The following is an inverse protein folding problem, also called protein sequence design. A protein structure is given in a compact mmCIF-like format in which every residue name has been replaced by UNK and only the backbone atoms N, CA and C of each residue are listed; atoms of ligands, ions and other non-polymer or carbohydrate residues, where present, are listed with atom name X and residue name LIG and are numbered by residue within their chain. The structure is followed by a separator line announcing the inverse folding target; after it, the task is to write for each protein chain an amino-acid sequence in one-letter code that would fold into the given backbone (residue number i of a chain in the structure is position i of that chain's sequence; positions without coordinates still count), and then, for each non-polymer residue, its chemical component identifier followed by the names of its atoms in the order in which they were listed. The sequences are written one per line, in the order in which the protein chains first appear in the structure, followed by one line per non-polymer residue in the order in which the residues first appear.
data_IF_258954608711
#
_entry.id   IF_258954608711
#
_cell.length_a   1.000
_cell.length_b   1.000
_cell.length_c   1.000
_cell.angle_alpha   90.00
_cell.angle_beta   90.00
_cell.angle_gamma   90.00
#
_symmetry.space_group_name_H-M   'P 1'
#
loop_
_entity.id
_entity.type
_entity.pdbx_description
1 polymer ?
#
# COMPACT_ATOMS: atom_id res chain seq x y z
N UNK A 1 -8.50 -14.43 -19.30
CA UNK A 1 -8.81 -14.69 -17.42
C UNK A 1 -8.41 -13.24 -17.11
N UNK A 2 -9.62 -13.03 -15.89
CA UNK A 2 -9.65 -11.25 -15.53
C UNK A 2 -8.12 -11.29 -14.48
N UNK A 3 -7.79 -9.88 -14.22
CA UNK A 3 -6.71 -9.84 -13.28
C UNK A 3 -7.02 -10.60 -12.11
N UNK A 4 -8.48 -10.20 -11.54
CA UNK A 4 -8.69 -10.59 -10.00
C UNK A 4 -8.74 -12.54 -10.38
N UNK A 5 -8.51 -13.56 -11.16
CA UNK A 5 -8.51 -14.87 -11.39
C UNK A 5 -7.21 -14.54 -10.48
N UNK A 6 -5.93 -13.88 -10.80
CA UNK A 6 -4.97 -13.84 -10.27
C UNK A 6 -4.51 -13.69 -9.44
N UNK A 7 -5.13 -12.66 -8.63
CA UNK A 7 -4.53 -12.82 -6.73
C UNK A 7 -4.84 -14.14 -6.06
N UNK A 8 -3.69 -14.23 -5.23
CA UNK A 8 -3.92 -15.60 -4.72
C UNK A 8 -2.97 -15.22 -3.39
N UNK A 9 -3.83 -16.14 -2.42
CA UNK A 9 -3.69 -15.94 -1.00
C UNK A 9 -2.25 -16.45 -0.47
N UNK A 10 -1.19 -15.32 0.45
CA UNK A 10 -0.27 -15.87 0.49
C UNK A 10 0.42 -16.93 2.19
N UNK A 11 -0.56 -15.85 2.88
CA UNK A 11 -1.22 -16.23 4.28
C UNK A 11 -2.07 -15.62 5.13
N UNK A 12 -3.22 -16.98 5.49
CA UNK A 12 -4.57 -16.47 5.98
C UNK A 12 -4.39 -17.06 7.54
N UNK A 13 -5.01 -15.99 8.31
CA UNK A 13 -4.92 -16.26 10.10
C UNK A 13 -6.20 -15.68 10.16
N UNK A 14 -6.56 -15.52 11.71
CA UNK A 14 -7.85 -15.21 12.62
C UNK A 14 -7.99 -13.86 12.03
N UNK A 15 -6.96 -12.45 12.23
CA UNK A 15 -6.67 -10.86 11.92
C UNK A 15 -6.76 -10.37 10.55
N UNK A 16 -5.77 -11.27 9.94
CA UNK A 16 -4.94 -10.78 8.48
C UNK A 16 -4.93 -11.85 7.75
N UNK A 17 -5.46 -11.55 6.62
CA UNK A 17 -5.04 -12.15 5.00
C UNK A 17 -4.15 -11.29 4.18
N UNK A 18 -3.09 -12.29 4.22
CA UNK A 18 -2.12 -11.37 2.92
C UNK A 18 -2.12 -12.41 1.65
N UNK A 19 -2.28 -10.90 0.85
CA UNK A 19 -2.54 -11.76 -0.48
C UNK A 19 -1.46 -11.23 -1.48
N UNK A 20 -1.01 -11.91 -2.49
CA UNK A 20 -0.26 -11.37 -3.83
C UNK A 20 -1.16 -10.67 -4.87
N UNK A 21 -0.74 -9.51 -5.12
CA UNK A 21 -1.74 -8.29 -6.24
C UNK A 21 -0.92 -9.22 -7.65
N UNK A 22 -1.30 -9.29 -8.41
CA UNK A 22 -1.00 -9.00 -9.58
C UNK A 22 -0.84 -7.48 -10.46
N UNK A 23 0.35 -7.37 -11.18
CA UNK A 23 0.27 -6.26 -11.82
C UNK A 23 -0.84 -5.76 -12.74
N UNK A 24 -1.19 -4.71 -12.82
CA UNK A 24 -2.10 -4.30 -13.61
C UNK A 24 -3.55 -4.18 -12.83
N UNK A 25 -3.71 -4.28 -11.38
CA UNK A 25 -5.03 -4.16 -10.92
C UNK A 25 -4.62 -3.07 -9.99
N UNK A 26 -6.03 -2.22 -9.70
CA UNK A 26 -5.87 -1.04 -8.97
C UNK A 26 -6.21 -1.79 -7.62
N UNK A 27 -5.80 -1.29 -6.84
CA UNK A 27 -5.90 -1.49 -5.12
C UNK A 27 -7.65 -1.18 -4.64
N UNK A 28 -7.89 0.10 -5.30
CA UNK A 28 -9.22 0.84 -4.95
C UNK A 28 -9.75 1.55 -6.24
N UNK A 29 -10.90 1.16 -6.82
CA UNK A 29 -11.58 2.21 -7.41
C UNK A 29 -11.32 3.52 -7.86
N UNK A 30 -11.07 3.92 -9.19
CA UNK A 30 -10.94 5.25 -9.00
C UNK A 30 -12.33 6.34 -8.64
N UNK A 31 -13.79 5.76 -8.61
CA UNK A 31 -15.15 6.34 -8.50
C UNK A 31 -15.50 6.61 -10.08
N UNK A 32 -14.84 6.15 -10.85
CA UNK A 32 -15.40 7.11 -12.10
C UNK A 32 -15.32 5.57 -13.56
N UNK A 33 -14.27 4.57 -13.09
CA UNK A 33 -14.62 3.58 -14.45
C UNK A 33 -14.95 2.44 -15.07
N UNK A 34 -15.59 2.26 -13.35
CA UNK A 34 -15.91 0.93 -12.93
C UNK A 34 -15.37 -0.14 -12.90
N UNK A 35 -13.68 -0.22 -12.97
CA UNK A 35 -13.00 -1.20 -13.37
C UNK A 35 -12.87 -1.71 -12.35
N UNK A 36 -12.27 -3.66 -12.38
CA UNK A 36 -12.09 -4.33 -11.48
C UNK A 36 -11.01 -3.75 -10.44
N UNK A 37 -11.18 -3.82 -9.18
CA UNK A 37 -10.28 -3.87 -8.45
C UNK A 37 -10.06 -4.12 -7.06
N UNK A 38 -8.96 -4.26 -6.32
CA UNK A 38 -8.83 -5.36 -5.27
C UNK A 38 -9.58 -5.36 -4.13
N UNK A 39 -9.90 -4.16 -3.60
CA UNK A 39 -10.76 -4.44 -2.59
C UNK A 39 -12.43 -4.48 -3.04
N UNK A 40 -12.97 -4.40 -4.02
CA UNK A 40 -13.96 -5.61 -4.49
C UNK A 40 -13.64 -7.13 -4.69
N UNK A 41 -12.84 -7.48 -4.87
CA UNK A 41 -12.20 -8.63 -4.68
C UNK A 41 -12.48 -9.30 -3.28
N UNK A 42 -11.63 -8.48 -2.04
CA UNK A 42 -11.74 -8.44 -0.86
C UNK A 42 -13.03 -8.99 -0.49
N UNK A 43 -14.04 -7.61 -0.24
CA UNK A 43 -15.15 -7.73 -0.04
C UNK A 43 -16.31 -8.94 -0.52
N UNK A 44 -15.95 -9.49 -1.69
CA UNK A 44 -16.38 -10.54 -2.18
C UNK A 44 -15.88 -11.67 -2.10
N UNK A 45 -14.56 -12.29 -1.52
CA UNK A 45 -13.91 -12.77 -0.69
C UNK A 45 -14.02 -13.35 0.67
N UNK A 46 -13.42 -12.13 1.13
CA UNK A 46 -14.21 -11.77 3.25
C UNK A 46 -15.00 -11.03 3.54
N UNK A 47 -16.10 -11.48 3.44
CA UNK A 47 -17.15 -9.92 3.71
C UNK A 47 -17.25 -9.66 4.94
N UNK A 48 -16.50 -10.38 6.10
CA UNK A 48 -16.02 -10.33 7.35
C UNK A 48 -15.62 -8.68 7.29
N UNK A 49 -14.95 -8.54 6.39
CA UNK A 49 -13.95 -7.70 6.07
C UNK A 49 -14.40 -6.08 6.10
N UNK A 50 -15.92 -6.52 6.02
CA UNK A 50 -16.90 -5.12 5.48
C UNK A 50 -16.91 -4.08 7.09
N UNK A 51 -16.94 -2.76 6.87
CA UNK A 51 -17.12 -1.72 8.18
C UNK A 51 -15.57 -1.85 8.98
N UNK A 52 -14.36 -2.64 8.25
CA UNK A 52 -12.88 -3.05 8.76
C UNK A 52 -12.22 -1.89 8.21
N UNK A 53 -11.55 -1.24 8.90
CA UNK A 53 -10.83 0.43 8.62
C UNK A 53 -11.85 1.61 8.47
N UNK A 54 -10.59 2.75 7.60
CA UNK A 54 -11.45 3.56 7.35
C UNK A 54 -12.21 3.94 6.59
N UNK A 55 -13.45 4.34 5.85
CA UNK A 55 -14.01 4.73 4.49
C UNK A 55 -13.63 5.91 4.14
N UNK A 56 -13.08 5.98 3.10
CA UNK A 56 -13.12 7.57 2.13
C UNK A 56 -14.74 8.34 2.36
N UNK A 57 -13.94 9.28 3.42
CA UNK A 57 -15.34 10.20 2.96
C UNK A 57 -15.46 11.54 2.40
N UNK A 58 -16.07 11.47 1.40
CA UNK A 58 -16.25 13.41 0.74
C UNK A 58 -17.55 13.41 0.65
N UNK A 59 -17.35 14.90 0.60
CA UNK A 59 -18.49 15.79 1.26
C UNK A 59 -19.68 15.91 -0.38
N UNK A 60 -20.46 14.99 0.20
CA UNK A 60 -21.93 15.31 -1.06
C UNK A 60 -21.64 13.47 -1.87
N UNK A 61 -20.76 13.13 -1.62
CA UNK A 61 -20.92 11.43 -1.74
C UNK A 61 -21.16 10.31 -1.09
N UNK A 62 -21.27 9.54 -1.56
CA UNK A 62 -21.10 7.91 -1.28
C UNK A 62 -19.77 7.62 -0.20
N UNK A 63 -19.78 7.14 0.88
CA UNK A 63 -18.38 6.92 1.74
C UNK A 63 -18.03 5.47 0.67
N UNK A 64 -16.75 5.75 0.19
CA UNK A 64 -15.60 4.81 -0.68
C UNK A 64 -15.21 3.82 0.57
N UNK A 65 -15.65 2.33 0.60
CA UNK A 65 -16.05 1.54 1.18
C UNK A 65 -14.06 0.88 1.47
N UNK A 66 -13.33 0.66 2.51
CA UNK A 66 -11.91 -0.11 2.70
C UNK A 66 -11.79 -1.45 3.11
N UNK A 67 -12.01 -2.41 2.52
CA UNK A 67 -12.43 -3.29 3.61
C UNK A 67 -11.09 -3.93 4.03
N UNK A 68 -10.44 -3.70 5.09
CA UNK A 68 -9.62 -4.00 6.38
C UNK A 68 -8.18 -3.18 4.93
N UNK A 69 -7.94 -2.34 4.55
CA UNK A 69 -6.86 -2.09 3.12
C UNK A 69 -6.35 -1.04 4.10
N UNK A 70 -4.74 -1.43 4.88
CA UNK A 70 -4.22 -0.46 5.70
C UNK A 70 -3.20 0.15 4.47
N UNK A 71 -2.90 -0.50 3.64
CA UNK A 71 -1.83 0.52 2.69
C UNK A 71 -2.41 -0.26 0.91
N UNK A 72 -1.29 0.05 0.38
CA UNK A 72 -1.42 -0.34 -1.20
C UNK A 72 -0.51 -0.10 -1.77
N UNK A 73 -0.59 -0.65 -2.75
CA UNK A 73 1.17 -0.89 -4.02
C UNK A 73 0.15 -0.14 -5.30
N UNK A 74 0.60 0.60 -5.96
CA UNK A 74 0.20 0.88 -7.54
C UNK A 74 0.11 0.00 -8.12
N UNK A 75 -0.83 0.59 -9.44
CA UNK A 75 -1.89 -0.13 -10.36
C UNK A 75 -0.52 -1.35 -11.01
N UNK A 76 0.53 -0.38 -11.34
CA UNK A 76 1.32 -1.46 -12.20
C UNK A 76 2.44 -2.11 -11.76
N UNK A 77 2.61 -2.54 -10.20
CA UNK A 77 3.07 -3.37 -8.89
C UNK A 77 2.81 -4.06 -8.31
N UNK A 78 3.37 -5.35 -8.65
CA UNK A 78 2.59 -6.69 -7.85
C UNK A 78 2.95 -6.97 -6.96
N UNK A 79 2.85 -7.56 -5.68
CA UNK A 79 3.76 -8.04 -4.65
C UNK A 79 2.13 -7.78 -3.18
N UNK A 80 2.81 -8.47 -2.47
CA UNK A 80 2.32 -8.70 -1.13
C UNK A 80 1.17 -7.20 -0.52
N UNK A 81 -0.05 -7.60 -0.68
CA UNK A 81 -1.18 -6.81 0.34
C UNK A 81 -1.66 -7.29 1.21
N UNK A 82 -1.54 -6.78 2.73
CA UNK A 82 -1.95 -7.10 4.05
C UNK A 82 -3.79 -6.44 4.19
N UNK A 83 -4.70 -7.13 4.22
CA UNK A 83 -6.22 -7.59 4.74
C UNK A 83 -6.16 -7.38 5.71
N UNK A 84 -6.85 -6.49 6.75
CA UNK A 84 -7.23 -7.06 8.37
C UNK A 84 -8.50 -7.07 8.57
N UNK A 85 -8.48 -8.42 9.24
CA UNK A 85 -10.14 -8.65 9.31
C UNK A 85 -11.03 -8.64 10.06
N UNK A 86 -10.65 -7.41 11.08
CA UNK A 86 -11.38 -6.84 12.26
C UNK A 86 -10.29 -5.24 12.57
N UNK A 87 -11.84 -4.79 13.57
CA UNK A 87 -11.26 -3.04 13.77
C UNK A 87 -9.98 -2.89 14.72
N UNK A 88 -9.93 -3.61 15.70
CA UNK A 88 -8.83 -3.42 17.17
C UNK A 88 -7.73 -4.13 16.25
N UNK A 89 -7.69 -5.13 15.10
CA UNK A 89 -6.12 -5.25 14.49
C UNK A 89 -5.65 -4.34 13.47
N UNK A 90 -6.47 -3.59 12.70
CA UNK A 90 -6.36 -2.61 11.92
C UNK A 90 -5.95 -1.46 12.42
N UNK A 91 -6.63 -1.12 13.31
CA UNK A 91 -5.97 0.52 14.00
C UNK A 91 -4.47 -0.10 14.48
N UNK A 92 -3.93 -1.48 15.04
CA UNK A 92 -2.88 -2.11 15.72
C UNK A 92 -1.70 -2.38 14.51
N UNK A 93 -2.47 -2.88 13.29
CA UNK A 93 -1.30 -2.46 11.96
C UNK A 93 -1.20 -1.19 11.29
N UNK A 94 -2.00 -0.24 11.16
CA UNK A 94 -2.24 1.20 11.01
C UNK A 94 -1.19 2.06 12.07
N UNK A 95 -1.04 1.44 12.99
CA UNK A 95 -0.16 2.43 14.19
C UNK A 95 0.99 1.53 13.52
N UNK A 96 1.52 0.47 12.87
CA UNK A 96 2.56 0.37 12.85
C UNK A 96 3.05 0.99 11.35
N UNK A 97 2.23 0.61 10.63
CA UNK A 97 2.71 1.33 9.23
C UNK A 97 2.87 3.32 9.65
N UNK A 98 2.04 3.63 10.27
CA UNK A 98 2.61 5.51 10.64
C UNK A 98 4.09 5.50 11.24
N UNK A 99 4.14 4.61 12.47
CA UNK A 99 5.65 4.29 13.04
C UNK A 99 6.34 3.86 12.23
N UNK A 100 6.69 3.14 10.81
CA UNK A 100 7.36 2.76 10.10
C UNK A 100 7.99 1.55 10.88
N UNK A 101 7.47 0.95 11.81
CA UNK A 101 7.80 -0.36 12.05
C UNK A 101 8.04 -1.47 10.99
N UNK A 102 6.97 -1.45 9.97
CA UNK A 102 7.21 -2.39 8.74
C UNK A 102 7.85 -2.54 7.78
N UNK A 103 8.76 -3.34 7.53
CA UNK A 103 9.93 -3.57 6.69
C UNK A 103 9.18 -3.79 5.18
N UNK A 104 9.67 -3.33 4.52
CA UNK A 104 9.01 -3.30 2.82
C UNK A 104 10.13 -3.47 2.06
N UNK A 105 10.52 -4.83 1.56
CA UNK A 105 11.24 -4.94 0.22
C UNK A 105 10.96 -5.43 -1.10
N UNK A 106 11.46 -4.84 -2.01
CA UNK A 106 10.91 -4.61 -3.51
C UNK A 106 12.17 -4.98 -4.12
N UNK A 107 11.58 -5.70 -4.82
CA UNK A 107 12.06 -6.54 -6.35
C UNK A 107 12.11 -5.75 -7.68
N UNK A 108 12.90 -5.22 -7.96
CA UNK A 108 12.62 -4.19 -8.91
C UNK A 108 13.62 -4.46 -10.29
N UNK A 109 13.49 -3.97 -11.42
CA UNK A 109 15.19 -4.02 -12.86
C UNK A 109 14.81 -2.24 -12.50
N UNK A 110 16.27 -2.35 -13.10
CA UNK A 110 16.31 -0.39 -13.72
C UNK A 110 17.02 -0.38 -14.80
N UNK A 111 17.24 0.71 -15.14
CA UNK A 111 17.42 1.33 -16.58
C UNK A 111 18.41 1.35 -16.06
N UNK A 112 20.10 0.93 -16.91
CA UNK A 112 21.08 1.71 -16.52
C UNK A 112 22.45 0.79 -16.09
N UNK A 113 23.76 1.59 -15.36
CA UNK A 113 24.90 0.19 -15.02
C UNK A 113 24.44 1.12 -13.35
N UNK A 114 24.38 0.20 -12.51
CA UNK A 114 24.58 0.40 -11.30
C UNK A 114 25.93 0.21 -10.98
N UNK A 115 27.10 0.48 -10.80
CA UNK A 115 28.23 0.61 -10.56
C UNK A 115 28.62 0.48 -9.12
N UNK A 116 27.97 0.57 -7.61
CA UNK A 116 27.55 0.21 -6.11
C UNK A 116 26.51 -1.02 -6.15
N UNK A 117 27.28 -1.72 -5.31
CA UNK A 117 26.28 -2.78 -4.95
C UNK A 117 25.10 -2.60 -3.84
N UNK A 118 25.35 -1.07 -2.92
CA UNK A 118 24.39 -1.19 -2.50
C UNK A 118 24.56 0.65 -2.37
N UNK A 119 23.89 1.26 -2.55
CA UNK A 119 23.40 3.02 -2.55
C UNK A 119 22.26 3.77 -1.69
N UNK A 120 21.83 4.66 -0.86
CA UNK A 120 20.80 4.72 -0.59
C UNK A 120 20.30 6.29 -1.12
N UNK A 121 18.91 6.46 -1.20
CA UNK A 121 18.51 7.32 -1.76
C UNK A 121 17.97 8.59 -0.50
N UNK A 122 18.37 9.11 -0.10
CA UNK A 122 17.37 9.87 0.79
C UNK A 122 17.04 11.32 0.42
N UNK A 123 15.77 11.44 -0.77
CA UNK A 123 15.73 12.78 -1.38
C UNK A 123 14.20 12.51 -0.87
N UNK A 124 13.81 13.99 -0.50
CA UNK A 124 11.97 14.64 0.04
C UNK A 124 11.77 14.15 -1.54
N UNK A 125 10.50 13.16 -2.17
CA UNK A 125 9.32 13.35 -2.46
C UNK A 125 8.50 14.94 -2.51
N UNK A 126 9.33 15.42 -3.96
CA UNK A 126 8.77 16.98 -4.21
C UNK A 126 7.34 16.35 -5.39
N UNK A 127 6.02 16.76 -5.14
CA UNK A 127 4.67 16.86 -5.90
C UNK A 127 5.03 18.45 -6.30
N UNK A 128 4.52 18.35 -7.88
CA UNK A 128 5.31 19.40 -8.72
C UNK A 128 4.39 20.74 -8.38
N UNK A 129 3.40 20.64 -7.17
CA UNK A 129 2.34 21.35 -6.86
C UNK A 129 2.61 21.67 -5.86
N UNK A 130 3.86 21.71 -4.98
CA UNK A 130 4.63 22.15 -4.31
C UNK A 130 3.51 23.36 -2.67
N UNK A 131 3.64 21.94 -1.84
CA UNK A 131 3.66 21.89 -0.45
C UNK A 131 3.65 20.48 -0.06
N UNK A 132 5.48 19.42 0.30
CA UNK A 132 5.31 18.74 0.86
C UNK A 132 5.66 19.15 2.30
N UNK A 133 5.02 19.33 3.67
CA UNK A 133 6.11 19.80 5.16
C UNK A 133 7.16 18.97 5.04
N UNK A 134 8.56 19.14 5.42
CA UNK A 134 9.35 18.77 5.14
C UNK A 134 9.07 17.81 6.28
N UNK A 135 10.30 16.19 5.94
CA UNK A 135 9.82 15.11 7.27
C UNK A 135 10.39 15.49 8.72
N UNK A 136 9.45 15.78 9.26
CA UNK A 136 10.06 15.97 10.70
C UNK A 136 11.16 15.61 11.43
N UNK A 137 11.62 14.64 10.78
CA UNK A 137 13.00 13.39 11.49
C UNK A 137 13.63 13.73 10.34
N UNK A 138 13.88 14.38 9.08
CA UNK A 138 15.05 14.86 8.68
C UNK A 138 16.38 15.68 8.96
N UNK A 139 16.28 16.02 10.24
CA UNK A 139 17.40 16.17 11.05
C UNK A 139 18.15 15.09 12.45
N UNK A 140 17.48 13.69 12.12
CA UNK A 140 17.32 12.69 13.06
C UNK A 140 17.92 11.72 12.17
N UNK A 141 18.54 11.88 11.07
CA UNK A 141 19.14 10.76 9.84
C UNK A 141 20.41 11.31 9.77
N UNK A 142 21.42 10.21 10.62
CA UNK A 142 23.01 10.71 10.03
C UNK A 142 23.02 10.70 8.58
N UNK A 143 24.14 11.30 8.29
CA UNK A 143 24.56 11.55 7.43
C UNK A 143 25.08 10.42 6.97
N UNK A 144 25.02 10.22 5.05
CA UNK A 144 25.65 8.54 4.53
C UNK A 144 27.55 8.85 4.95
N UNK A 145 27.99 8.40 5.61
CA UNK A 145 29.57 8.26 5.73
C UNK A 145 29.95 8.09 4.53
N UNK A 146 30.30 8.90 3.27
CA UNK A 146 30.57 8.62 1.91
C UNK A 146 30.14 9.92 0.94
N UNK A 147 31.26 10.74 0.60
CA UNK A 147 31.13 11.83 -0.44
C UNK A 147 31.66 11.11 -1.47
N UNK A 148 30.69 11.67 -2.66
CA UNK A 148 31.22 11.43 -4.06
C UNK A 148 32.57 12.02 -3.69
#
# INVERSE_FOLDING_TARGET
MSLLDQVSVVIETDFVVVINKPAGLMVHGDGRTGRPHLAQWIQKNYPETDGVGEPIQREGKPDIPRPGIVHRLDKETSGVVIVVRNQKAYEHIKKQFKNRTIKKEYQTLVYGEITNPSFTIDEPSVSKNGTHPPDPRASEINPPSGSL
#
